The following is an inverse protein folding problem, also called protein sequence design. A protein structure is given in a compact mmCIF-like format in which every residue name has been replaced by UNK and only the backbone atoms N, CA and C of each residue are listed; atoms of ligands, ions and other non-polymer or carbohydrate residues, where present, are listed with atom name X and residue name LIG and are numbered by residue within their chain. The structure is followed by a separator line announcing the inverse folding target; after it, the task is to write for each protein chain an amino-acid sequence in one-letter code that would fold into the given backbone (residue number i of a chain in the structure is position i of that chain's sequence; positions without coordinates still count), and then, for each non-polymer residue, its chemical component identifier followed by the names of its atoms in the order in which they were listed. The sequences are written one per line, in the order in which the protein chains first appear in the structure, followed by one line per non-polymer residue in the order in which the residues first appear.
data_IF_822641596527
#
_entry.id   IF_822641596527
#
_cell.length_a   1.000
_cell.length_b   1.000
_cell.length_c   1.000
_cell.angle_alpha   90.00
_cell.angle_beta   90.00
_cell.angle_gamma   90.00
#
_symmetry.space_group_name_H-M   'P 1'
#
loop_
_entity.id
_entity.type
_entity.pdbx_description
1 polymer ?
#
# COMPACT_ATOMS: atom_id res chain seq x y z
N UNK A 1 11.13 15.31 10.34
CA UNK A 1 10.02 16.18 10.04
C UNK A 1 9.03 15.23 8.86
N UNK A 2 7.92 15.44 9.56
CA UNK A 2 6.52 14.76 8.92
C UNK A 2 6.20 15.91 7.58
N UNK A 3 6.34 15.07 6.29
CA UNK A 3 6.01 15.86 5.02
C UNK A 3 4.35 14.97 4.47
N UNK A 4 3.57 15.87 4.39
CA UNK A 4 2.32 15.60 4.08
C UNK A 4 2.12 16.69 3.34
N UNK A 5 1.05 15.97 1.81
CA UNK A 5 0.68 16.63 1.15
C UNK A 5 -1.12 16.88 1.15
N UNK A 6 -1.89 17.70 0.70
CA UNK A 6 -3.22 17.91 0.44
C UNK A 6 -3.63 17.85 -0.74
N UNK A 7 -4.11 16.94 -0.96
CA UNK A 7 -4.81 16.67 -2.60
C UNK A 7 -5.52 18.24 -2.86
N UNK A 8 -5.70 18.47 -4.27
CA UNK A 8 -7.16 19.10 -4.68
C UNK A 8 -7.96 18.23 -4.55
N UNK A 9 -9.20 19.09 -4.66
CA UNK A 9 -10.73 18.17 -5.08
C UNK A 9 -10.57 17.11 -6.47
N UNK A 10 -9.62 17.60 -6.87
CA UNK A 10 -9.54 16.55 -8.47
C UNK A 10 -8.91 15.18 -8.26
N UNK A 11 -9.13 15.00 -9.20
CA UNK A 11 -8.50 12.98 -9.04
C UNK A 11 -6.93 13.22 -8.14
N UNK A 12 -6.29 12.30 -7.92
CA UNK A 12 -4.59 12.23 -8.17
C UNK A 12 -4.23 10.63 -8.49
N UNK A 13 -3.18 10.97 -8.68
CA UNK A 13 -2.18 9.78 -8.99
C UNK A 13 -0.95 9.72 -8.04
N UNK A 14 -0.95 8.88 -7.49
CA UNK A 14 0.50 9.03 -6.72
C UNK A 14 1.48 7.34 -7.09
N UNK A 15 2.50 7.58 -7.72
CA UNK A 15 3.82 6.71 -8.18
C UNK A 15 4.79 6.99 -7.46
N UNK A 16 5.62 5.47 -6.68
CA UNK A 16 6.42 5.24 -6.73
C UNK A 16 7.32 4.56 -7.48
N UNK A 17 8.54 4.70 -8.02
CA UNK A 17 9.13 3.90 -8.50
C UNK A 17 11.01 3.39 -7.33
N UNK A 18 10.40 2.03 -7.74
CA UNK A 18 11.28 1.00 -6.41
C UNK A 18 11.76 0.02 -6.81
N UNK A 19 13.05 -0.95 -6.59
CA UNK A 19 13.31 -1.90 -6.17
C UNK A 19 13.12 -2.78 -5.43
N UNK A 20 12.31 -3.72 -5.16
CA UNK A 20 11.53 -4.33 -3.71
C UNK A 20 12.51 -5.43 -3.18
N UNK A 21 13.50 -5.22 -1.79
CA UNK A 21 14.43 -5.96 -1.06
C UNK A 21 13.62 -7.87 -1.93
N UNK A 22 14.48 -8.66 -1.70
CA UNK A 22 13.72 -10.29 -1.58
C UNK A 22 14.37 -10.99 -2.53
N UNK A 23 14.83 -10.41 -3.56
CA UNK A 23 15.46 -11.35 -4.99
C UNK A 23 14.83 -11.82 -5.89
N UNK A 24 14.02 -10.95 -6.88
CA UNK A 24 13.82 -11.09 -8.13
C UNK A 24 14.85 -11.49 -9.16
N UNK A 25 15.58 -12.26 -10.00
CA UNK A 25 16.02 -12.42 -10.77
C UNK A 25 17.70 -13.04 -10.25
N UNK A 26 17.98 -12.40 -9.42
CA UNK A 26 19.45 -12.38 -8.82
C UNK A 26 19.47 -12.98 -7.35
N UNK A 27 18.37 -12.78 -6.48
CA UNK A 27 18.48 -13.48 -5.32
C UNK A 27 17.79 -14.95 -4.77
N UNK A 28 18.19 -15.52 -3.81
CA UNK A 28 17.66 -16.79 -3.17
C UNK A 28 16.06 -16.36 -2.23
N UNK A 29 15.26 -16.61 -2.24
CA UNK A 29 13.77 -16.57 -1.79
C UNK A 29 14.51 -16.61 -0.30
N UNK A 30 15.12 -17.36 0.09
CA UNK A 30 15.74 -17.82 2.12
C UNK A 30 15.99 -16.28 2.39
N UNK A 31 17.04 -15.33 1.39
CA UNK A 31 17.01 -14.47 2.04
C UNK A 31 16.52 -13.32 2.33
N UNK A 32 14.96 -13.41 1.75
CA UNK A 32 13.56 -12.84 1.95
C UNK A 32 12.86 -12.80 2.88
N UNK A 33 12.81 -14.03 3.80
CA UNK A 33 11.97 -14.36 4.51
C UNK A 33 11.97 -13.64 5.60
N UNK A 34 11.04 -13.03 6.60
CA UNK A 34 10.84 -12.13 7.58
C UNK A 34 10.64 -10.58 6.46
N UNK A 35 11.15 -10.49 5.27
CA UNK A 35 11.08 -8.88 4.69
C UNK A 35 9.45 -8.79 4.27
N UNK A 36 9.39 -7.47 4.67
CA UNK A 36 7.75 -7.13 4.41
C UNK A 36 7.61 -5.55 3.84
N UNK A 37 8.49 -5.06 2.77
CA UNK A 37 8.82 -4.01 2.11
C UNK A 37 7.18 -3.42 1.78
N UNK A 38 6.85 -2.11 2.05
CA UNK A 38 5.36 -1.30 1.87
C UNK A 38 5.84 0.13 1.36
N UNK A 39 5.00 0.42 0.91
CA UNK A 39 4.63 1.52 0.20
C UNK A 39 2.85 1.95 0.57
N UNK A 40 2.92 2.73 1.08
CA UNK A 40 1.78 3.00 1.64
C UNK A 40 1.34 4.69 1.98
N UNK A 41 0.31 4.62 2.14
CA UNK A 41 -0.38 6.38 2.44
C UNK A 41 -1.37 6.54 3.65
N UNK A 42 -1.29 6.92 4.39
CA UNK A 42 -1.87 7.44 5.58
C UNK A 42 -2.27 8.89 5.76
N UNK A 43 -3.54 9.23 6.25
CA UNK A 43 -4.15 10.42 6.76
C UNK A 43 -3.57 11.54 7.50
N UNK A 44 -2.79 12.45 7.31
CA UNK A 44 -1.98 13.74 8.23
C UNK A 44 -2.80 13.86 9.37
N UNK A 45 -2.95 12.72 10.62
CA UNK A 45 -4.40 12.96 11.82
C UNK A 45 -3.43 12.25 12.93
N UNK A 46 -4.44 12.56 14.10
CA UNK A 46 -4.31 11.65 15.33
C UNK A 46 -5.41 10.80 15.56
N UNK A 47 -6.04 10.26 13.99
CA UNK A 47 -6.89 9.57 14.55
C UNK A 47 -6.06 7.98 14.47
N UNK A 48 -6.63 7.57 15.02
CA UNK A 48 -5.84 5.46 15.33
C UNK A 48 -5.67 5.38 13.92
N UNK A 49 -5.34 4.32 13.12
CA UNK A 49 -4.93 3.28 11.91
C UNK A 49 -6.38 2.43 12.44
N UNK A 50 -7.04 1.96 11.21
CA UNK A 50 -7.13 2.68 9.99
C UNK A 50 -8.68 4.04 10.02
N UNK A 51 -8.83 4.59 10.84
CA UNK A 51 -10.18 4.74 11.08
C UNK A 51 -10.12 6.23 9.97
N UNK A 52 -9.39 7.07 9.72
CA UNK A 52 -9.33 7.47 8.37
C UNK A 52 -9.08 7.06 7.31
N UNK A 53 -8.61 6.10 7.17
CA UNK A 53 -8.21 4.91 6.16
C UNK A 53 -6.27 4.46 5.90
N UNK A 54 -6.40 3.49 5.25
CA UNK A 54 -4.73 3.31 4.63
C UNK A 54 -4.68 3.01 3.41
N UNK A 55 -3.97 3.37 2.59
CA UNK A 55 -4.12 2.91 1.00
C UNK A 55 -2.40 2.05 1.30
N UNK A 56 -2.24 1.19 1.12
CA UNK A 56 -1.19 0.39 0.60
C UNK A 56 -1.11 0.09 -0.70
N UNK A 57 -0.36 1.17 -1.47
CA UNK A 57 0.22 1.13 -2.78
C UNK A 57 0.47 -0.65 -3.15
N UNK A 58 1.63 -0.61 -2.12
CA UNK A 58 2.59 -2.01 -2.93
C UNK A 58 3.08 -2.73 -0.96
N UNK A 59 2.59 -4.32 -0.76
CA UNK A 59 2.95 -4.81 0.19
C UNK A 59 3.29 -5.70 -0.58
N UNK A 60 4.75 -6.89 -0.08
CA UNK A 60 5.28 -8.00 -0.30
C UNK A 60 5.23 -8.44 0.82
N UNK A 61 5.31 -10.28 0.60
CA UNK A 61 5.52 -10.68 1.66
C UNK A 61 6.72 -11.99 1.37
N UNK A 62 7.90 -11.95 2.13
CA UNK A 62 8.84 -12.53 2.27
C UNK A 62 9.09 -12.88 0.72
N UNK A 63 9.69 -11.57 -0.40
CA UNK A 63 9.80 -11.76 -1.52
C UNK A 63 9.14 -13.17 -1.97
N UNK A 64 7.85 -13.35 -1.95
CA UNK A 64 6.89 -14.21 -3.03
C UNK A 64 6.40 -13.59 -4.27
N UNK A 65 7.43 -12.23 -4.90
CA UNK A 65 7.39 -11.83 -6.06
C UNK A 65 5.39 -11.10 -6.49
N UNK A 66 4.53 -11.42 -5.22
CA UNK A 66 3.09 -10.69 -4.92
C UNK A 66 2.99 -9.65 -4.55
N UNK A 67 2.58 -8.03 -5.75
CA UNK A 67 2.34 -7.34 -5.24
C UNK A 67 0.80 -7.52 -4.59
N UNK A 68 1.01 -7.03 -3.58
CA UNK A 68 -0.51 -6.79 -2.30
C UNK A 68 -0.81 -5.40 -2.32
N UNK A 69 -1.93 -4.82 -2.61
CA UNK A 69 -2.73 -3.36 -2.67
C UNK A 69 -3.95 -3.96 -1.64
N UNK A 70 -3.93 -2.86 -0.64
CA UNK A 70 -5.17 -2.47 -0.18
C UNK A 70 -5.38 -1.30 0.54
N UNK A 71 -6.53 -1.38 0.23
CA UNK A 71 -7.26 0.16 0.90
C UNK A 71 -8.30 -0.76 2.26
N UNK A 72 -7.78 -0.18 3.84
CA UNK A 72 -8.11 -0.06 4.99
C UNK A 72 -9.42 1.06 5.18
N UNK A 73 -10.17 0.61 5.91
CA UNK A 73 -10.96 1.51 6.37
C UNK A 73 -11.85 1.14 7.58
N UNK A 74 -12.56 1.99 8.20
CA UNK A 74 -13.68 1.56 9.45
C UNK A 74 -14.67 2.21 9.56
N UNK A 75 -15.48 1.02 9.72
CA UNK A 75 -16.80 1.73 9.49
C UNK A 75 -17.57 2.45 10.45
N UNK A 76 -17.19 2.22 11.82
CA UNK A 76 -17.13 3.24 12.91
C UNK A 76 -17.03 4.26 13.07
N UNK A 77 -16.41 4.71 12.41
CA UNK A 77 -15.31 6.16 12.13
C UNK A 77 -16.87 7.04 11.44
N UNK A 78 -16.65 8.34 11.89
CA UNK A 78 -16.77 9.09 12.75
C UNK A 78 -17.12 8.70 14.18
N UNK A 79 -18.02 7.76 14.43
CA UNK A 79 -18.72 7.48 15.76
C UNK A 79 -17.92 7.27 16.58
N UNK A 80 -16.80 6.50 16.61
CA UNK A 80 -16.44 6.15 17.52
C UNK A 80 -14.40 5.74 16.65
N UNK A 81 -13.78 6.32 17.55
CA UNK A 81 -12.16 6.29 17.12
C UNK A 81 -11.31 5.07 18.02
N UNK A 82 -10.32 5.07 17.24
CA UNK A 82 -9.36 3.50 17.97
C UNK A 82 -10.13 1.94 18.07
N UNK A 83 -10.98 1.99 17.40
CA UNK A 83 -11.92 0.77 17.45
C UNK A 83 -11.50 -0.83 16.95
N UNK A 84 -10.41 -0.37 16.26
CA UNK A 84 -9.53 -1.60 15.52
C UNK A 84 -9.61 -3.06 16.14
N UNK A 85 -10.14 -3.70 15.99
CA UNK A 85 -10.78 -4.55 14.65
C UNK A 85 -12.08 -4.19 14.45
N UNK A 86 -12.88 -3.51 15.00
CA UNK A 86 -14.36 -3.47 15.24
C UNK A 86 -14.34 -2.55 14.67
N UNK A 87 -15.22 -2.99 13.32
CA UNK A 87 -15.47 -2.38 12.40
C UNK A 87 -14.67 -1.95 11.49
N UNK A 88 -13.64 -2.68 11.33
CA UNK A 88 -12.54 -2.89 10.50
C UNK A 88 -12.82 -3.67 9.03
N UNK A 89 -12.72 -2.98 7.85
CA UNK A 89 -12.78 -3.27 6.62
C UNK A 89 -12.08 -3.52 5.47
N UNK A 90 -11.71 -3.92 4.80
CA UNK A 90 -10.72 -4.08 3.43
C UNK A 90 -11.19 -3.65 2.27
N UNK A 91 -10.19 -3.40 1.32
CA UNK A 91 -10.54 -4.02 0.03
C UNK A 91 -9.22 -4.40 -0.85
N UNK A 92 -9.03 -5.26 -1.30
CA UNK A 92 -7.75 -5.98 -1.82
C UNK A 92 -7.27 -6.78 -3.31
N UNK A 93 -6.54 -6.39 -3.87
CA UNK A 93 -5.85 -6.74 -4.96
C UNK A 93 -4.80 -7.31 -4.87
N UNK A 94 -3.75 -8.55 -5.75
CA UNK A 94 -2.97 -9.16 -5.92
C UNK A 94 -2.41 -9.40 -7.44
N UNK A 95 -1.26 -9.16 -7.59
CA UNK A 95 -0.77 -9.35 -8.76
C UNK A 95 0.48 -10.23 -8.70
N UNK A 96 0.72 -11.18 -9.64
CA UNK A 96 2.22 -11.44 -9.87
C UNK A 96 2.93 -10.04 -10.51
N UNK A 97 4.26 -10.00 -9.84
CA UNK A 97 5.25 -9.22 -10.67
C UNK A 97 6.12 -9.77 -11.52
N UNK A 98 6.46 -8.90 -12.43
CA UNK A 98 7.63 -9.29 -13.58
C UNK A 98 8.84 -10.09 -12.80
N UNK A 99 9.57 -11.43 -13.34
CA UNK A 99 10.19 -11.55 -12.90
C UNK A 99 11.43 -10.96 -11.94
N UNK A 100 11.80 -9.75 -12.64
CA UNK A 100 12.68 -8.43 -12.49
C UNK A 100 12.70 -8.04 -11.10
N UNK A 101 11.41 -7.80 -11.02
CA UNK A 101 11.07 -7.00 -9.68
C UNK A 101 12.09 -6.30 -8.48
N UNK A 102 13.32 -7.61 -7.99
CA UNK A 102 14.27 -7.17 -7.29
C UNK A 102 15.41 -6.75 -7.86
N UNK A 103 15.55 -6.61 -9.22
CA UNK A 103 16.66 -6.05 -9.77
C UNK A 103 16.79 -5.01 -10.59
N UNK A 104 15.23 -4.69 -11.22
CA UNK A 104 14.90 -3.23 -11.83
C UNK A 104 13.96 -2.83 -10.97
N UNK A 105 13.70 -1.41 -11.46
CA UNK A 105 12.76 -0.36 -10.95
C UNK A 105 11.50 -0.57 -11.71
N UNK A 106 10.60 -0.64 -10.88
CA UNK A 106 9.41 -1.13 -11.35
C UNK A 106 8.26 0.31 -10.66
N UNK A 107 7.27 0.94 -11.66
CA UNK A 107 6.53 1.61 -11.30
C UNK A 107 5.07 1.22 -9.96
N UNK A 108 4.99 1.67 -9.09
CA UNK A 108 3.84 1.13 -8.11
C UNK A 108 2.93 2.41 -8.23
N UNK A 109 1.53 2.47 -7.83
CA UNK A 109 1.00 3.85 -8.25
C UNK A 109 -0.66 3.29 -7.52
N UNK A 110 -0.73 4.00 -6.72
CA UNK A 110 -2.65 4.70 -6.59
C UNK A 110 -3.42 5.43 -7.44
N UNK A 111 -4.31 5.18 -7.68
CA UNK A 111 -5.02 6.43 -8.42
C UNK A 111 -5.79 6.50 -7.36
N UNK A 112 -6.95 7.86 -6.69
CA UNK A 112 -8.25 8.26 -6.38
C UNK A 112 -8.72 8.79 -7.11
N UNK A 113 -10.17 8.31 -8.06
CA UNK A 113 -10.78 9.26 -8.02
C UNK A 113 -12.24 9.48 -7.57
N UNK A 114 -13.70 10.01 -7.64
CA UNK A 114 -14.22 10.60 -7.16
C UNK A 114 -15.18 9.41 -6.42
N UNK A 115 -15.05 8.21 -7.39
CA UNK A 115 -15.78 7.65 -7.06
C UNK A 115 -15.02 6.09 -7.36
N UNK A 116 -13.48 5.80 -7.19
CA UNK A 116 -13.12 4.67 -7.26
C UNK A 116 -11.64 5.29 -6.56
N UNK A 117 -11.08 3.89 -5.79
CA UNK A 117 -9.51 3.92 -5.78
C UNK A 117 -8.81 2.45 -6.88
N UNK A 118 -7.93 2.71 -7.53
CA UNK A 118 -7.52 1.93 -8.52
C UNK A 118 -6.17 1.95 -8.17
N UNK A 119 -5.10 0.53 -7.94
CA UNK A 119 -4.31 -0.10 -8.18
C UNK A 119 -3.43 -0.39 -9.46
N UNK A 120 -2.04 0.17 -9.31
CA UNK A 120 -1.47 -0.70 -10.79
C UNK A 120 0.66 -0.55 -10.28
N UNK A 121 0.95 -1.37 -11.00
CA UNK A 121 2.13 -2.34 -10.94
C UNK A 121 2.34 -2.34 -12.54
#
# INVERSE_FOLDING_TARGET
HKVSWRPGPTPFRLCVSAILPGGGAAGSRHAAKGVWPAHWLMPDSEACDPDQGEMDLMEMIDGDGTHHATYHWQTTYPRSNCSYPTGHEAASAALQLPTDWGAAYHEYAVERGPTHVAFAV
#
